data_IF_007558570227
#
_entry.id   IF_007558570227
#
_cell.length_a   1.000
_cell.length_b   1.000
_cell.length_c   1.000
_cell.angle_alpha   90.00
_cell.angle_beta   90.00
_cell.angle_gamma   90.00
#
_symmetry.space_group_name_H-M   'P 1'
#
loop_
_entity.id
_entity.type
_entity.pdbx_description
1 polymer ?
#
# COMPACT_ATOMS: atom_id res chain seq x y z
N UNK A 1 18.12 -56.79 -34.56
CA UNK A 1 17.94 -55.26 -35.66
C UNK A 1 19.02 -54.56 -34.39
N UNK A 2 20.14 -53.97 -35.07
CA UNK A 2 20.83 -53.31 -34.03
C UNK A 2 19.74 -51.55 -34.58
N UNK A 3 19.46 -50.81 -33.07
CA UNK A 3 19.25 -49.33 -33.43
C UNK A 3 20.54 -48.55 -33.19
N UNK A 4 20.36 -47.77 -34.00
CA UNK A 4 21.17 -46.89 -34.19
C UNK A 4 20.61 -45.81 -33.35
N UNK A 5 21.39 -45.17 -32.48
CA UNK A 5 21.14 -44.69 -32.00
C UNK A 5 21.47 -42.84 -32.46
N UNK A 6 20.73 -42.20 -32.74
CA UNK A 6 21.20 -41.06 -33.70
C UNK A 6 21.44 -40.18 -32.60
N UNK A 7 23.33 -39.40 -32.42
CA UNK A 7 23.38 -38.52 -31.43
C UNK A 7 23.50 -37.38 -32.10
N UNK A 8 23.24 -36.29 -31.40
CA UNK A 8 23.26 -34.64 -31.59
C UNK A 8 23.98 -34.40 -31.73
N UNK A 9 23.86 -33.32 -32.56
CA UNK A 9 24.96 -32.14 -33.24
C UNK A 9 25.10 -31.37 -32.18
N UNK A 10 26.43 -30.65 -32.12
CA UNK A 10 26.76 -29.54 -31.53
C UNK A 10 25.92 -28.79 -32.46
N UNK A 11 26.16 -28.71 -33.28
CA UNK A 11 24.98 -27.68 -34.44
C UNK A 11 23.85 -27.40 -33.86
N UNK A 12 23.04 -28.66 -34.29
CA UNK A 12 21.86 -28.40 -33.73
C UNK A 12 21.25 -27.97 -32.51
N UNK A 13 22.28 -28.58 -31.01
CA UNK A 13 22.13 -27.51 -30.18
C UNK A 13 22.64 -26.23 -29.92
N UNK A 14 23.63 -25.62 -30.78
CA UNK A 14 23.97 -24.60 -30.86
C UNK A 14 23.12 -23.39 -31.48
N UNK A 15 22.21 -24.00 -32.36
CA UNK A 15 21.07 -23.46 -32.90
C UNK A 15 19.53 -23.16 -32.20
N UNK A 16 19.17 -24.03 -31.50
CA UNK A 16 18.34 -24.62 -30.27
C UNK A 16 18.27 -23.32 -29.41
N UNK A 17 19.93 -23.42 -28.72
CA UNK A 17 19.95 -22.48 -27.64
C UNK A 17 20.30 -20.54 -28.43
N UNK A 18 20.63 -20.32 -29.48
CA UNK A 18 19.93 -19.36 -30.18
C UNK A 18 19.23 -18.79 -30.48
N UNK A 19 18.29 -19.38 -30.91
CA UNK A 19 16.97 -19.31 -31.11
C UNK A 19 15.84 -18.96 -30.23
N UNK A 20 16.11 -20.17 -28.84
CA UNK A 20 15.84 -19.59 -27.62
C UNK A 20 16.27 -18.03 -27.22
N UNK A 21 17.82 -17.79 -26.91
CA UNK A 21 18.04 -16.65 -26.36
C UNK A 21 17.68 -15.45 -27.20
N UNK A 22 17.49 -15.48 -28.50
CA UNK A 22 16.54 -14.35 -29.17
C UNK A 22 15.16 -14.57 -28.50
N UNK A 23 14.29 -15.48 -28.71
CA UNK A 23 12.81 -15.01 -28.28
C UNK A 23 12.90 -14.67 -26.86
N UNK A 24 13.69 -15.34 -25.86
CA UNK A 24 13.57 -14.71 -24.44
C UNK A 24 14.16 -13.10 -24.35
N UNK A 25 15.22 -12.90 -25.61
CA UNK A 25 15.62 -11.23 -25.28
C UNK A 25 14.26 -10.36 -25.37
N UNK A 26 12.96 -10.96 -26.98
CA UNK A 26 12.29 -10.18 -27.18
C UNK A 26 10.95 -10.30 -26.07
N UNK A 27 10.92 -10.92 -25.77
CA UNK A 27 9.78 -11.70 -24.41
C UNK A 27 10.01 -10.69 -23.16
N UNK A 28 10.84 -10.94 -22.53
CA UNK A 28 11.42 -9.94 -21.24
C UNK A 28 11.09 -8.82 -21.21
N UNK A 29 11.07 -7.96 -21.85
CA UNK A 29 10.56 -6.49 -21.52
C UNK A 29 8.91 -6.52 -21.64
N UNK A 30 8.31 -7.35 -22.55
CA UNK A 30 6.43 -7.52 -22.09
C UNK A 30 6.41 -8.31 -20.59
N UNK A 31 6.97 -9.66 -20.46
CA UNK A 31 6.86 -10.05 -18.90
C UNK A 31 6.95 -8.74 -18.10
N UNK A 32 8.25 -8.37 -17.97
CA UNK A 32 8.47 -7.19 -16.46
C UNK A 32 6.89 -6.02 -16.90
N UNK A 33 6.53 -6.05 -17.57
CA UNK A 33 5.55 -4.44 -18.46
C UNK A 33 3.97 -5.75 -17.19
N UNK A 34 3.74 -6.94 -17.79
CA UNK A 34 3.06 -7.46 -17.46
C UNK A 34 2.62 -7.84 -15.56
N UNK A 35 3.96 -8.23 -15.11
CA UNK A 35 4.20 -8.19 -13.70
C UNK A 35 4.07 -7.01 -13.11
N UNK A 36 4.83 -5.76 -13.65
CA UNK A 36 3.97 -4.73 -12.79
C UNK A 36 2.88 -4.58 -12.73
N UNK A 37 1.68 -4.15 -13.85
CA UNK A 37 0.32 -4.46 -13.76
C UNK A 37 -0.21 -5.35 -13.24
N UNK A 38 0.12 -6.43 -12.93
CA UNK A 38 -0.38 -7.52 -12.11
C UNK A 38 -0.05 -7.25 -10.76
N UNK A 39 0.70 -6.70 -10.21
CA UNK A 39 1.44 -6.12 -8.90
C UNK A 39 0.72 -5.25 -8.48
N UNK A 40 0.60 -4.03 -9.56
CA UNK A 40 -0.53 -2.70 -9.46
C UNK A 40 -1.88 -2.83 -8.90
N UNK A 41 -2.39 -3.67 -9.71
CA UNK A 41 -3.72 -4.47 -9.92
C UNK A 41 -4.31 -4.90 -8.07
N UNK A 42 -3.10 -5.96 -7.58
CA UNK A 42 -2.89 -6.79 -6.46
C UNK A 42 -2.98 -5.38 -5.40
N UNK A 43 -2.20 -4.45 -5.52
CA UNK A 43 -1.79 -3.85 -4.60
C UNK A 43 -3.11 -2.90 -4.38
N UNK A 44 -3.93 -1.91 -5.65
CA UNK A 44 -4.97 -1.48 -5.49
C UNK A 44 -6.20 -2.21 -4.76
N UNK A 45 -6.64 -3.61 -4.90
CA UNK A 45 -7.43 -4.45 -3.89
C UNK A 45 -7.20 -4.16 -3.21
N UNK A 46 -5.88 -4.35 -2.26
CA UNK A 46 -5.32 -4.57 -0.46
C UNK A 46 -5.56 -2.98 -0.67
N UNK A 47 -4.97 -1.88 -1.12
CA UNK A 47 -5.54 -0.32 -0.42
C UNK A 47 -7.11 -0.39 -0.59
N UNK A 48 -7.54 -0.81 -0.96
CA UNK A 48 -8.74 -0.67 -1.47
C UNK A 48 -9.94 -1.20 -0.50
N UNK A 49 -9.22 -2.36 0.38
CA UNK A 49 -9.98 -3.71 1.30
C UNK A 49 -9.28 -2.93 2.62
N UNK A 50 -8.32 -2.34 2.63
CA UNK A 50 -8.11 -1.48 3.91
C UNK A 50 -8.56 -0.12 4.07
N UNK A 51 -9.01 0.76 2.79
CA UNK A 51 -10.06 1.85 2.75
C UNK A 51 -11.59 1.32 3.40
N UNK A 52 -11.75 0.43 2.80
CA UNK A 52 -13.09 -0.08 2.98
C UNK A 52 -13.47 -1.02 4.63
N UNK A 53 -12.46 -1.77 5.14
CA UNK A 53 -12.51 -1.78 6.87
C UNK A 53 -12.17 -0.76 7.46
N UNK A 54 -11.75 0.21 7.10
CA UNK A 54 -11.49 1.66 7.97
C UNK A 54 -12.65 2.72 8.16
N UNK A 55 -13.36 2.39 6.49
CA UNK A 55 -14.47 3.48 6.98
C UNK A 55 -15.74 2.44 7.32
N UNK A 56 -15.85 0.78 7.24
CA UNK A 56 -16.73 0.17 7.88
C UNK A 56 -16.40 0.69 10.08
N UNK A 57 -15.05 0.41 10.13
CA UNK A 57 -15.46 0.97 11.11
C UNK A 57 -15.34 2.25 12.02
N UNK A 58 -15.25 3.47 11.43
CA UNK A 58 -15.93 4.67 11.20
C UNK A 58 -17.61 4.40 11.20
N UNK A 59 -18.16 3.99 10.60
CA UNK A 59 -19.65 3.69 10.30
C UNK A 59 -19.89 2.65 11.75
N UNK A 60 -19.47 1.50 12.06
CA UNK A 60 -19.79 1.04 13.50
C UNK A 60 -19.91 1.96 14.65
N UNK A 61 -18.17 2.80 14.89
CA UNK A 61 -18.05 4.07 15.82
C UNK A 61 -19.57 5.23 15.56
N UNK A 62 -19.42 5.22 14.91
CA UNK A 62 -20.68 6.59 14.23
C UNK A 62 -21.99 5.67 15.39
N UNK A 63 -22.13 4.60 14.76
CA UNK A 63 -23.89 4.17 14.90
C UNK A 63 -23.57 4.09 16.66
N UNK A 64 -22.53 4.24 17.13
CA UNK A 64 -22.13 3.99 19.00
C UNK A 64 -21.99 5.79 19.44
N UNK A 65 -21.69 6.94 18.40
CA UNK A 65 -21.16 7.91 19.26
C UNK A 65 -20.48 8.47 18.91
N UNK A 66 -19.48 7.00 18.84
CA UNK A 66 -17.58 7.35 18.52
C UNK A 66 -16.97 8.15 17.46
N UNK A 67 -15.97 8.87 17.86
CA UNK A 67 -15.04 9.25 16.88
C UNK A 67 -14.83 8.56 16.34
N UNK A 68 -14.15 9.07 14.69
CA UNK A 68 -13.82 8.21 13.49
C UNK A 68 -12.49 7.93 13.94
N UNK A 69 -11.73 6.71 13.19
CA UNK A 69 -11.04 6.60 13.34
C UNK A 69 -9.45 6.67 13.15
N UNK A 70 -10.03 7.64 12.12
CA UNK A 70 -8.29 8.13 10.98
C UNK A 70 -7.80 9.11 11.98
N UNK A 71 -6.19 9.13 11.70
CA UNK A 71 -5.21 9.89 12.22
C UNK A 71 -5.13 11.18 12.27
N UNK A 72 -5.71 12.09 13.24
CA UNK A 72 -5.27 13.27 13.61
C UNK A 72 -4.16 13.66 12.99
N UNK A 73 -3.98 14.89 12.81
CA UNK A 73 -2.57 16.07 12.80
C UNK A 73 -1.98 16.43 14.00
N UNK A 74 -2.59 16.66 14.97
CA UNK A 74 -2.15 17.07 16.16
C UNK A 74 -3.58 16.57 17.48
N UNK A 75 -2.21 16.64 18.60
CA UNK A 75 -3.31 16.09 19.98
C UNK A 75 -3.84 17.31 19.97
N UNK A 76 -4.10 18.38 19.55
CA UNK A 76 -4.59 19.44 20.00
C UNK A 76 -5.55 19.78 19.52
N UNK A 77 -6.64 18.91 18.78
CA UNK A 77 -7.65 19.51 18.02
C UNK A 77 -9.05 19.55 18.79
N UNK A 78 -8.73 19.65 20.20
CA UNK A 78 -9.77 20.01 21.71
C UNK A 78 -10.75 18.77 21.75
N UNK A 79 -10.22 18.24 21.18
CA UNK A 79 -10.72 16.46 21.44
C UNK A 79 -9.76 15.67 22.75
N UNK A 80 -10.26 16.55 24.00
CA UNK A 80 -9.75 16.17 25.08
C UNK A 80 -10.12 14.64 25.70
N UNK A 81 -9.59 13.72 24.60
CA UNK A 81 -9.80 12.20 25.06
C UNK A 81 -8.73 11.74 26.29
N UNK A 82 -9.82 12.14 27.52
CA UNK A 82 -9.43 12.01 28.73
C UNK A 82 -9.20 10.13 28.48
N UNK A 83 -9.99 9.74 27.20
CA UNK A 83 -9.44 8.13 27.08
C UNK A 83 -8.66 8.03 26.57
N UNK A 84 -7.20 7.96 27.11
CA UNK A 84 -5.74 7.26 26.44
C UNK A 84 -5.75 6.23 25.51
N UNK A 85 -6.64 5.16 25.74
CA UNK A 85 -7.01 3.73 24.90
C UNK A 85 -7.52 3.71 23.76
N UNK A 86 -8.22 5.05 23.52
CA UNK A 86 -9.05 5.27 22.01
C UNK A 86 -7.86 5.79 21.03
N UNK A 87 -8.10 5.22 19.56
CA UNK A 87 -7.03 5.25 18.78
C UNK A 87 -7.79 6.56 17.95
N UNK A 88 -9.51 6.99 17.96
CA UNK A 88 -9.38 8.42 17.81
C UNK A 88 -9.07 9.64 18.26
N UNK A 89 -8.62 10.44 17.57
CA UNK A 89 -8.43 11.72 18.02
C UNK A 89 -6.56 11.55 18.39
N UNK A 90 -6.05 10.84 18.05
CA UNK A 90 -4.41 10.53 18.17
C UNK A 90 -3.89 10.57 17.42
N UNK A 91 -2.58 11.86 17.42
CA UNK A 91 -1.62 11.74 16.20
C UNK A 91 -0.80 10.62 16.52
N UNK A 92 0.01 10.25 15.08
CA UNK A 92 0.82 9.25 15.25
C UNK A 92 1.93 9.76 14.28
N UNK A 93 2.86 9.57 14.86
CA UNK A 93 4.32 9.84 14.35
C UNK A 93 4.62 9.24 13.18
N UNK A 94 4.33 7.92 12.52
CA UNK A 94 4.49 7.43 11.39
C UNK A 94 3.08 6.08 10.88
N UNK A 95 2.85 6.07 10.00
CA UNK A 95 1.57 4.86 9.11
C UNK A 95 1.50 3.95 9.95
N UNK A 96 2.80 3.26 10.52
CA UNK A 96 3.17 2.09 11.09
C UNK A 96 2.64 2.11 12.41
N UNK A 97 2.56 2.97 13.36
CA UNK A 97 2.38 3.30 14.84
C UNK A 97 1.11 3.07 14.50
N UNK A 98 0.05 3.84 13.57
CA UNK A 98 -1.39 4.09 13.23
C UNK A 98 -1.61 2.49 12.76
N UNK A 99 -0.77 1.79 12.42
CA UNK A 99 -1.09 0.96 11.89
C UNK A 99 -1.38 -0.68 12.82
N UNK A 100 -0.26 -0.05 13.76
CA UNK A 100 0.24 -1.21 14.77
C UNK A 100 -1.60 -1.09 16.23
N UNK A 101 -1.72 -0.02 15.93
CA UNK A 101 -2.74 -0.11 16.94
C UNK A 101 -4.26 -0.03 16.24
N UNK A 102 -4.35 -0.02 14.74
CA UNK A 102 -5.58 -0.27 14.03
C UNK A 102 -6.18 -1.41 13.93
N UNK A 103 -5.05 -2.42 13.98
CA UNK A 103 -5.14 -3.73 13.97
C UNK A 103 -4.73 -4.30 15.04
N UNK A 104 -4.47 -3.93 16.07
CA UNK A 104 -4.17 -4.62 17.86
C UNK A 104 -3.19 -5.58 17.38
N UNK A 105 -2.24 -5.18 17.21
CA UNK A 105 -1.13 -6.10 16.86
C UNK A 105 -0.45 -6.76 17.85
N UNK A 106 -0.35 -5.96 19.20
CA UNK A 106 0.35 -6.31 20.40
C UNK A 106 -0.25 -7.32 20.96
N UNK A 107 -1.77 -7.24 20.66
CA UNK A 107 -2.73 -8.85 21.24
C UNK A 107 -3.05 -9.95 20.03
N UNK A 108 -2.29 -9.61 18.80
CA UNK A 108 -2.25 -10.49 17.69
C UNK A 108 -1.96 -11.95 17.73
N UNK A 109 -3.31 -12.41 18.08
CA UNK A 109 -3.42 -14.14 18.14
C UNK A 109 -3.65 -14.57 19.34
N UNK A 110 -3.90 -13.33 20.15
CA UNK A 110 -4.24 -13.75 21.89
C UNK A 110 -5.83 -14.18 21.37
N UNK A 111 -6.56 -13.99 23.09
CA UNK A 111 -8.04 -14.56 22.79
C UNK A 111 -8.32 -13.12 22.98
N UNK A 112 -8.04 -12.07 23.63
CA UNK A 112 -8.41 -10.89 23.37
C UNK A 112 -7.96 -10.02 22.26
N UNK A 113 -7.80 -10.77 21.26
CA UNK A 113 -7.37 -9.46 19.93
C UNK A 113 -8.62 -9.05 19.71
N UNK A 114 -8.76 -7.75 19.32
CA UNK A 114 -10.08 -6.94 19.22
C UNK A 114 -9.33 -5.30 18.24
N UNK A 115 -9.09 -5.91 16.72
CA UNK A 115 -8.88 -4.76 15.87
C UNK A 115 -9.82 -4.55 15.35
N UNK A 116 -9.51 -2.88 15.57
CA UNK A 116 -11.07 -1.68 14.89
C UNK A 116 -10.96 -2.11 13.89
N UNK A 117 -10.20 -2.50 12.52
CA UNK A 117 -10.99 -2.96 11.44
C UNK A 117 -11.22 -4.21 11.40
N UNK A 118 -12.29 -5.16 11.69
CA UNK A 118 -13.30 -5.92 11.69
C UNK A 118 -13.11 -6.91 10.08
N UNK A 119 -12.86 -8.28 9.86
CA UNK A 119 -13.09 -8.67 8.71
C UNK A 119 -12.18 -8.11 7.37
N UNK A 120 -10.77 -7.44 8.02
CA UNK A 120 -9.40 -7.25 7.08
C UNK A 120 -8.81 -8.09 7.56
N UNK A 121 -7.89 -8.78 6.74
CA UNK A 121 -6.47 -9.29 7.20
C UNK A 121 -5.38 -8.46 6.75
N UNK A 122 -4.86 -9.02 8.15
CA UNK A 122 -3.36 -8.11 8.38
C UNK A 122 -2.32 -8.18 7.40
N UNK A 123 -2.41 -8.79 6.10
CA UNK A 123 -1.81 -9.06 4.82
C UNK A 123 -2.49 -7.93 4.01
N UNK A 124 -3.68 -7.35 3.82
CA UNK A 124 -3.22 -5.77 3.16
C UNK A 124 -2.00 -4.66 3.50
N UNK A 125 -1.77 -4.70 4.70
CA UNK A 125 -0.40 -3.58 4.79
C UNK A 125 0.57 -4.43 3.82
N UNK A 126 1.14 -5.38 3.34
CA UNK A 126 1.80 -5.86 2.67
C UNK A 126 1.72 -5.93 0.93
N UNK A 127 2.66 -5.82 0.51
CA UNK A 127 2.64 -5.47 -1.21
C UNK A 127 4.15 -6.79 -1.75
N UNK A 128 4.24 -5.78 -3.15
CA UNK A 128 5.59 -6.38 -3.88
C UNK A 128 6.61 -5.93 -3.45
N UNK A 129 7.37 -6.68 -3.08
CA UNK A 129 8.63 -6.79 -2.49
C UNK A 129 8.51 -6.08 -1.25
N UNK A 130 7.19 -6.20 -0.50
CA UNK A 130 6.78 -5.84 1.23
C UNK A 130 6.83 -6.90 1.86
N UNK A 131 7.70 -7.25 2.76
CA UNK A 131 7.55 -8.87 2.87
C UNK A 131 6.17 -8.76 4.45
N UNK A 132 4.82 -9.44 4.21
CA UNK A 132 4.00 -9.63 5.21
C UNK A 132 4.89 -9.89 6.85
N UNK A 133 3.78 -9.46 7.55
CA UNK A 133 3.76 -9.38 9.02
C UNK A 133 3.56 -10.99 9.47
N UNK A 134 4.87 -11.11 10.06
CA UNK A 134 4.88 -12.71 10.65
C UNK A 134 4.43 -12.81 12.30
N UNK A 135 3.57 -11.90 12.62
CA UNK A 135 3.17 -12.31 13.88
C UNK A 135 4.25 -11.64 14.93
N UNK A 136 5.41 -11.01 15.50
CA UNK A 136 5.98 -11.02 16.34
C UNK A 136 5.99 -9.23 16.84
N UNK A 137 6.07 -8.46 15.44
CA UNK A 137 6.21 -7.03 15.45
C UNK A 137 5.81 -6.47 14.15
N UNK A 138 5.12 -5.81 13.88
CA UNK A 138 4.81 -4.38 12.72
C UNK A 138 6.03 -3.59 13.04
N UNK A 139 7.10 -3.76 11.97
CA UNK A 139 8.16 -2.96 11.64
C UNK A 139 7.57 -1.73 10.23
N UNK A 140 8.07 -1.07 9.61
CA UNK A 140 8.05 -0.14 8.85
C UNK A 140 8.18 -0.97 7.42
N UNK A 141 8.90 -1.64 7.12
CA UNK A 141 9.35 -2.77 5.86
C UNK A 141 7.99 -3.90 6.10
N UNK A 142 7.26 -3.89 7.00
CA UNK A 142 5.94 -4.42 6.60
C UNK A 142 5.13 -3.84 5.80
N UNK A 143 5.16 -2.68 5.91
CA UNK A 143 3.83 -1.60 5.61
C UNK A 143 4.27 -1.49 3.87
N UNK A 144 3.32 -1.41 3.14
CA UNK A 144 3.00 -0.96 1.66
C UNK A 144 2.60 0.56 2.01
N UNK A 145 2.22 0.77 2.95
CA UNK A 145 1.04 2.03 2.81
C UNK A 145 1.29 3.22 3.22
N UNK A 146 1.32 4.54 3.78
CA UNK A 146 1.21 5.36 4.06
C UNK A 146 -0.33 6.20 4.02
N UNK A 147 -0.95 6.65 5.31
CA UNK A 147 -1.52 7.38 5.45
C UNK A 147 -1.54 9.17 5.41
N UNK A 148 -2.95 9.95 5.15
CA UNK A 148 -2.76 11.14 5.05
C UNK A 148 -3.53 11.00 6.64
N UNK A 149 -3.22 12.29 7.33
CA UNK A 149 -3.82 12.46 8.23
C UNK A 149 -4.55 13.87 8.48
N UNK A 150 -5.37 13.78 9.55
CA UNK A 150 -6.50 15.05 9.42
C UNK A 150 -7.24 14.30 8.10
N UNK A 151 -7.95 13.75 8.22
CA UNK A 151 -9.03 13.32 7.12
C UNK A 151 -10.25 13.50 8.05
N UNK A 152 -11.29 14.65 7.45
CA UNK A 152 -12.56 14.34 7.82
C UNK A 152 -13.81 14.05 6.68
N UNK A 153 -15.17 14.13 7.28
CA UNK A 153 -16.20 13.83 6.70
C UNK A 153 -16.91 15.06 5.59
N UNK A 154 -15.92 16.05 5.91
CA UNK A 154 -16.50 17.05 4.79
C UNK A 154 -15.61 16.91 3.77
N UNK A 155 -14.27 16.40 3.83
CA UNK A 155 -13.53 16.80 2.81
C UNK A 155 -13.73 15.94 1.21
N UNK A 156 -13.64 16.51 0.39
CA UNK A 156 -13.85 16.26 -1.09
C UNK A 156 -13.46 14.20 -1.47
N UNK A 157 -14.41 13.78 -1.89
CA UNK A 157 -14.30 12.18 -2.35
C UNK A 157 -12.83 12.18 -3.37
N UNK A 158 -12.07 13.08 -3.75
CA UNK A 158 -10.99 13.11 -4.39
C UNK A 158 -9.80 13.02 -3.58
N UNK A 159 -10.13 13.54 -2.35
CA UNK A 159 -8.67 13.41 -1.23
C UNK A 159 -8.04 12.11 -1.23
N UNK A 160 -6.38 12.37 -1.46
CA UNK A 160 -6.27 10.94 -1.20
C UNK A 160 -6.42 10.83 0.36
N UNK A 161 -5.93 9.32 0.69
CA UNK A 161 -6.35 8.86 1.90
C UNK A 161 -5.48 7.77 2.21
N UNK A 162 -4.92 7.48 1.19
CA UNK A 162 -4.01 6.09 1.58
C UNK A 162 -3.12 6.10 0.33
N UNK A 163 -2.28 6.46 0.54
CA UNK A 163 -0.62 6.37 -0.71
C UNK A 163 0.06 4.56 -0.86
N UNK A 164 0.62 4.50 -1.43
CA UNK A 164 1.21 3.57 -1.60
C UNK A 164 2.99 4.00 -0.88
N UNK A 165 3.62 3.35 0.19
CA UNK A 165 4.65 4.12 0.64
C UNK A 165 5.93 4.80 0.25
N UNK A 166 6.23 4.20 -1.35
CA UNK A 166 7.04 4.37 -2.53
C UNK A 166 6.70 5.79 -3.18
N UNK A 167 5.79 6.41 -2.83
CA UNK A 167 5.58 7.89 -3.08
C UNK A 167 6.01 8.55 -1.82
N UNK A 168 6.70 9.40 -2.22
CA UNK A 168 7.32 10.40 -1.39
C UNK A 168 5.82 11.77 -0.99
N UNK A 169 5.65 11.33 0.30
CA UNK A 169 4.70 12.17 0.39
C UNK A 169 4.91 13.87 1.35
N UNK A 170 5.75 14.52 1.21
CA UNK A 170 6.54 15.03 1.95
C UNK A 170 5.91 16.66 1.26
N UNK A 171 5.10 16.56 0.16
CA UNK A 171 4.23 17.15 -0.80
C UNK A 171 2.56 17.14 -0.49
N UNK A 172 2.14 16.34 0.24
CA UNK A 172 0.49 16.26 0.33
C UNK A 172 0.13 17.84 1.33
N UNK A 173 -0.76 18.71 0.34
CA UNK A 173 -1.17 20.19 1.42
C UNK A 173 -1.99 19.57 2.44
N UNK A 174 -1.12 19.31 3.37
CA UNK A 174 -1.66 19.61 5.05
C UNK A 174 -2.80 20.86 5.13
N UNK A 175 -3.25 21.60 4.13
CA UNK A 175 -4.38 22.80 4.34
C UNK A 175 -5.33 22.82 3.27
N UNK A 176 -6.28 22.82 2.66
CA UNK A 176 -7.39 22.85 1.78
C UNK A 176 -7.14 23.90 0.81
N UNK A 177 -5.73 24.58 0.64
CA UNK A 177 -5.25 25.59 -0.55
C UNK A 177 -4.27 25.74 -0.72
N UNK A 178 -3.72 24.75 -1.50
CA UNK A 178 -2.48 24.88 -1.94
C UNK A 178 -2.88 24.82 -3.49
N UNK A 179 -2.61 25.87 -4.27
CA UNK A 179 -2.66 25.66 -5.74
C UNK A 179 -1.96 24.66 -6.38
N UNK A 180 -2.29 23.81 -6.67
CA UNK A 180 -1.79 22.45 -7.31
C UNK A 180 -1.28 22.74 -8.63
N UNK A 181 -1.55 24.10 -9.14
CA UNK A 181 -1.25 24.97 -10.15
C UNK A 181 0.82 25.24 -10.66
N UNK A 182 0.40 25.27 -9.04
CA UNK A 182 1.86 26.11 -9.31
C UNK A 182 2.79 25.68 -8.57
N UNK A 183 2.90 24.45 -8.51
CA UNK A 183 4.21 23.44 -7.68
C UNK A 183 3.97 22.08 -8.98
N UNK A 184 4.51 21.90 -10.15
CA UNK A 184 5.17 21.35 -11.28
C UNK A 184 6.00 20.57 -10.08
N UNK A 185 6.32 20.21 -8.98
CA UNK A 185 7.43 19.23 -8.09
C UNK A 185 7.34 17.92 -8.04
N UNK A 186 7.19 17.16 -9.23
CA UNK A 186 6.66 16.09 -9.16
C UNK A 186 6.88 15.05 -8.53
N UNK A 187 5.68 14.23 -8.27
CA UNK A 187 5.71 13.46 -6.98
C UNK A 187 6.97 12.71 -7.14
N UNK A 188 7.84 12.54 -6.30
CA UNK A 188 9.06 12.08 -6.77
C UNK A 188 8.55 10.20 -5.89
N UNK A 189 9.16 9.16 -6.65
CA UNK A 189 8.49 7.99 -6.71
C UNK A 189 10.19 6.77 -5.93
N UNK A 190 10.38 6.43 -4.70
CA UNK A 190 11.04 5.45 -4.58
C UNK A 190 12.41 6.18 -4.04
N UNK A 191 12.32 7.39 -3.88
CA UNK A 191 13.45 7.75 -3.20
C UNK A 191 14.04 7.32 -2.04
N UNK A 192 12.93 7.75 -1.10
CA UNK A 192 13.04 7.54 0.24
C UNK A 192 12.92 5.79 0.85
N UNK A 193 11.65 5.08 0.15
CA UNK A 193 11.33 3.99 -0.03
C UNK A 193 11.11 3.50 -1.27
N UNK A 194 11.54 2.66 -1.79
CA UNK A 194 11.75 1.80 -3.53
C UNK A 194 10.95 0.95 -3.09
N UNK A 195 9.95 0.14 -2.22
CA UNK A 195 9.22 -0.69 -2.22
C UNK A 195 7.47 0.00 -2.30
N UNK A 196 6.76 -0.61 -2.52
CA UNK A 196 6.48 -1.50 -3.44
C UNK A 196 6.94 -1.45 -4.68
N UNK A 197 6.70 -0.23 -5.57
CA UNK A 197 6.98 -0.30 -6.68
C UNK A 197 8.19 0.11 -7.13
N UNK A 198 9.51 0.74 -6.60
CA UNK A 198 10.21 1.54 -6.81
C UNK A 198 9.87 3.29 -7.64
N UNK A 199 10.65 3.08 -8.48
CA UNK A 199 10.12 4.44 -9.25
C UNK A 199 8.95 4.40 -10.74
N UNK A 200 8.35 3.24 -10.51
CA UNK A 200 7.61 2.88 -11.60
C UNK A 200 6.24 3.21 -11.54
N UNK A 201 5.76 3.21 -10.19
CA UNK A 201 4.37 3.48 -10.02
C UNK A 201 3.96 3.47 -8.54
N UNK A 202 3.09 4.00 -8.28
CA UNK A 202 2.32 4.56 -7.31
C UNK A 202 1.06 4.26 -7.04
N UNK A 203 0.24 3.74 -6.04
CA UNK A 203 -1.09 3.42 -5.75
C UNK A 203 -1.72 4.51 -4.74
N UNK A 204 -2.56 5.08 -5.22
CA UNK A 204 -3.73 6.18 -4.66
C UNK A 204 -4.88 5.83 -4.23
N UNK A 205 -5.37 5.57 -3.27
CA UNK A 205 -6.59 5.58 -2.72
C UNK A 205 -7.64 6.77 -2.44
N UNK A 206 -8.27 7.44 -2.87
CA UNK A 206 -9.36 8.19 -2.26
C UNK A 206 -9.86 8.14 -1.16
N UNK A 207 -10.46 9.28 -0.53
CA UNK A 207 -11.43 9.10 0.35
C UNK A 207 -12.91 8.63 -0.59
N UNK A 208 -13.45 8.85 -1.46
CA UNK A 208 -14.62 8.17 -2.26
C UNK A 208 -14.25 6.63 -2.53
N UNK A 209 -13.22 5.96 -2.03
CA UNK A 209 -12.86 4.63 -2.27
C UNK A 209 -12.40 4.40 -3.70
N UNK A 210 -12.30 5.37 -4.53
CA UNK A 210 -11.14 4.95 -5.64
C UNK A 210 -9.69 4.86 -5.76
N UNK A 211 -9.63 4.13 -6.48
CA UNK A 211 -8.13 3.88 -6.83
C UNK A 211 -7.57 4.13 -8.08
N UNK A 212 -6.07 5.31 -8.04
CA UNK A 212 -5.68 5.57 -9.27
C UNK A 212 -4.37 4.68 -8.51
N UNK A 213 -3.80 4.14 -10.00
CA UNK A 213 -2.31 3.92 -10.33
C UNK A 213 -1.99 5.05 -10.89
N UNK A 214 -0.37 5.68 -10.47
CA UNK A 214 0.00 6.58 -11.17
C UNK A 214 1.17 6.20 -11.34
N UNK A 215 1.79 5.90 -12.68
CA UNK A 215 2.69 5.61 -13.48
C UNK A 215 3.66 6.85 -13.86
N UNK A 216 4.99 6.79 -13.33
CA UNK A 216 6.39 7.26 -13.88
C UNK A 216 6.16 7.24 -15.27
N UNK A 217 6.51 8.83 -15.77
CA UNK A 217 7.01 8.71 -17.38
C UNK A 217 7.99 8.85 -17.87
#
# INVERSE_FOLDING_TARGET
>A
MKKTNKGFTLVELLVVIGILGILMGALFPAISSAMLSANTSAASMRGRNLFVGITQANTEREAQGLTSVWPHQTEDDGLNSEDTDDIAGRAYSSSTEYFKELFDIDNYGQEDWAPYVSGVDIAVLSGSGVPAFTGSSLQSRNVAWTLASGITDEMEDVVPVIVSRNMDTDQFPTSGQQDMSTKKDTVKLGETYPQPFGNKAAIVIHKGGAATVVKAK
#
